data_IF_800548927540
#
_entry.id   IF_800548927540
#
_cell.length_a   1.000
_cell.length_b   1.000
_cell.length_c   1.000
_cell.angle_alpha   90.00
_cell.angle_beta   90.00
_cell.angle_gamma   90.00
#
_symmetry.space_group_name_H-M   'P 1'
#
loop_
_entity.id
_entity.type
_entity.pdbx_description
1 polymer ?
#
# COMPACT_ATOMS: atom_id res chain seq x y z
N UNK A 1 18.63 2.80 19.85
CA UNK A 1 17.84 2.32 19.14
C UNK A 1 15.95 2.45 19.20
N UNK A 2 16.00 3.18 19.94
CA UNK A 2 14.42 4.01 19.55
C UNK A 2 13.77 4.96 18.65
N UNK A 3 15.17 5.61 18.17
CA UNK A 3 14.75 6.62 16.94
C UNK A 3 14.67 6.10 15.43
N UNK A 4 15.20 5.04 15.30
CA UNK A 4 14.90 4.62 13.91
C UNK A 4 13.80 3.86 13.47
N UNK A 5 12.87 3.70 13.84
CA UNK A 5 11.18 3.52 13.77
C UNK A 5 10.34 4.58 13.07
N UNK A 6 10.47 6.14 14.16
CA UNK A 6 10.34 6.89 13.43
C UNK A 6 10.88 7.53 12.00
N UNK A 7 12.11 7.54 12.01
CA UNK A 7 12.99 7.87 10.53
C UNK A 7 12.30 6.73 9.76
N UNK A 8 12.26 5.57 9.93
CA UNK A 8 11.75 4.70 8.47
C UNK A 8 9.96 4.68 7.97
N UNK A 9 9.06 5.29 8.96
CA UNK A 9 8.15 5.47 9.10
C UNK A 9 8.12 7.04 8.22
N UNK A 10 9.12 7.96 8.60
CA UNK A 10 9.70 9.10 7.93
C UNK A 10 9.92 8.68 6.14
N UNK A 11 10.84 7.87 5.92
CA UNK A 11 11.20 7.72 4.82
C UNK A 11 10.10 6.61 3.65
N UNK A 12 9.27 6.37 4.27
CA UNK A 12 8.12 5.74 3.57
C UNK A 12 7.16 6.72 3.41
N UNK A 13 6.89 7.73 4.13
CA UNK A 13 5.99 9.01 4.12
C UNK A 13 6.27 9.54 3.21
N UNK A 14 7.45 10.22 3.04
CA UNK A 14 8.38 10.89 1.84
C UNK A 14 7.97 10.28 0.35
N UNK A 15 8.23 8.87 0.57
CA UNK A 15 8.25 8.05 -0.90
C UNK A 15 6.63 8.37 -1.27
N UNK A 16 5.69 8.09 -0.33
CA UNK A 16 4.42 7.56 -1.09
C UNK A 16 3.61 8.19 0.63
N UNK A 17 2.47 9.17 -0.03
CA UNK A 17 1.44 10.09 0.47
C UNK A 17 -0.05 8.87 0.65
N UNK A 18 -0.65 8.28 1.73
CA UNK A 18 -1.84 7.63 1.02
C UNK A 18 -2.53 8.70 2.06
N UNK A 19 -3.78 8.99 1.79
CA UNK A 19 -4.84 9.79 2.45
C UNK A 19 -6.04 9.15 2.01
N UNK A 20 -7.01 8.87 3.30
CA UNK A 20 -8.71 8.30 3.00
C UNK A 20 -9.15 9.25 3.32
N UNK A 21 -10.21 9.56 2.29
CA UNK A 21 -11.53 10.57 2.16
C UNK A 21 -12.86 9.70 2.26
N UNK A 22 -13.70 9.78 3.48
CA UNK A 22 -14.67 8.85 4.04
C UNK A 22 -15.92 9.75 3.74
N UNK A 23 -15.61 10.96 3.27
CA UNK A 23 -16.84 11.76 2.61
C UNK A 23 -17.22 11.44 1.19
N UNK A 24 -16.02 11.73 -0.13
CA UNK A 24 -15.90 10.85 -0.78
C UNK A 24 -15.85 9.05 -1.46
N UNK A 25 -15.68 8.73 -0.32
CA UNK A 25 -15.45 7.18 -0.15
C UNK A 25 -14.28 7.02 -1.35
N UNK A 26 -13.41 7.54 -0.88
CA UNK A 26 -11.71 7.38 -1.60
C UNK A 26 -10.50 7.42 -1.22
N UNK A 27 -9.87 6.38 -1.77
CA UNK A 27 -7.86 6.05 -0.89
C UNK A 27 -7.23 6.79 -1.91
N UNK A 28 -6.87 7.41 -2.13
CA UNK A 28 -5.45 8.15 -2.98
C UNK A 28 -4.50 7.73 -2.32
N UNK A 29 -3.16 7.18 -3.36
CA UNK A 29 -2.36 6.86 -2.95
C UNK A 29 -1.25 8.16 -4.25
N UNK A 30 -0.44 8.61 -3.83
CA UNK A 30 0.52 9.54 -4.51
C UNK A 30 1.97 8.82 -3.98
N UNK A 31 2.86 8.32 -5.19
CA UNK A 31 4.30 8.11 -5.39
C UNK A 31 4.62 9.25 -5.49
N UNK A 32 5.47 10.24 -4.44
CA UNK A 32 6.15 11.48 -4.70
C UNK A 32 7.40 11.78 -4.89
N UNK A 33 8.20 10.00 -5.10
CA UNK A 33 9.35 10.06 -6.21
C UNK A 33 9.00 9.67 -7.15
N UNK A 34 10.10 10.71 -8.52
CA UNK A 34 9.27 10.11 -9.68
C UNK A 34 9.76 8.74 -10.22
N UNK A 35 8.99 7.99 -10.76
CA UNK A 35 9.12 6.73 -11.47
C UNK A 35 9.52 6.78 -12.86
N UNK A 36 10.03 6.36 -13.75
CA UNK A 36 10.36 6.58 -14.64
C UNK A 36 9.66 5.21 -15.60
N UNK A 37 8.12 5.26 -15.99
CA UNK A 37 7.68 4.40 -16.40
C UNK A 37 5.63 4.34 -15.67
N UNK A 38 5.61 2.77 -15.47
CA UNK A 38 4.28 2.64 -14.98
C UNK A 38 4.66 2.28 -13.66
N UNK A 39 3.40 2.97 -12.64
CA UNK A 39 3.53 3.61 -11.65
C UNK A 39 2.52 2.22 -11.09
N UNK A 40 1.49 1.36 -11.68
CA UNK A 40 1.09 0.13 -11.38
C UNK A 40 0.02 0.38 -11.94
N UNK A 41 -0.18 -1.11 -12.18
CA UNK A 41 -1.78 -1.76 -13.06
C UNK A 41 -3.03 -1.81 -11.94
N UNK A 42 -3.96 -1.40 -12.45
CA UNK A 42 -5.11 -1.94 -11.19
C UNK A 42 -5.10 -3.45 -10.66
N UNK A 43 -5.09 -4.24 -11.63
CA UNK A 43 -4.94 -5.50 -11.22
C UNK A 43 -3.61 -5.82 -10.39
N UNK A 44 -2.63 -5.55 -10.07
CA UNK A 44 -1.42 -5.15 -9.36
C UNK A 44 -2.07 -4.72 -8.03
N UNK A 45 -2.78 -3.79 -8.35
CA UNK A 45 -3.17 -3.11 -6.81
C UNK A 45 -3.95 -4.03 -5.86
N UNK A 46 -5.06 -4.98 -6.88
CA UNK A 46 -5.84 -6.09 -6.62
C UNK A 46 -4.94 -7.31 -6.12
N UNK A 47 -4.07 -7.64 -6.39
CA UNK A 47 -3.07 -9.04 -5.98
C UNK A 47 -2.38 -8.22 -4.64
N UNK A 48 -2.01 -6.96 -4.61
CA UNK A 48 -1.29 -6.47 -3.31
C UNK A 48 -2.42 -6.87 -2.24
N UNK A 49 -3.34 -6.35 -2.36
CA UNK A 49 -4.63 -6.42 -1.30
C UNK A 49 -5.22 -7.60 -1.09
N UNK A 50 -5.15 -8.52 -2.00
CA UNK A 50 -5.19 -9.85 -1.65
C UNK A 50 -4.21 -10.38 -1.05
N UNK A 51 -3.00 -10.67 -1.20
CA UNK A 51 -1.61 -11.32 -0.88
C UNK A 51 -1.26 -10.32 0.58
N UNK A 52 -1.03 -9.48 0.91
CA UNK A 52 -0.62 -8.65 1.09
C UNK A 52 -1.40 -8.16 2.22
N UNK A 53 -2.58 -7.78 1.92
CA UNK A 53 -3.42 -7.30 2.72
C UNK A 53 -4.27 -8.03 3.53
N UNK A 54 -4.31 -9.57 2.97
CA UNK A 54 -5.58 -10.48 3.50
C UNK A 54 -6.96 -10.25 2.92
N UNK A 55 -6.82 -9.71 1.80
CA UNK A 55 -8.22 -9.48 1.54
C UNK A 55 -8.61 -11.09 0.55
N UNK A 56 -9.79 -11.43 0.84
CA UNK A 56 -9.93 -12.56 0.63
C UNK A 56 -11.51 -12.69 0.13
N UNK A 57 -12.29 -12.03 -0.01
CA UNK A 57 -13.21 -11.49 -0.92
C UNK A 57 -13.19 -10.59 -2.10
N UNK A 58 -14.13 -10.46 -3.13
CA UNK A 58 -14.53 -9.47 -4.29
C UNK A 58 -14.62 -8.33 -3.65
N UNK A 59 -14.30 -7.30 -3.44
CA UNK A 59 -15.40 -5.88 -3.45
C UNK A 59 -15.25 -5.05 -4.36
N UNK A 60 -16.18 -4.14 -5.04
CA UNK A 60 -16.71 -3.55 -6.08
C UNK A 60 -15.63 -2.56 -5.68
N UNK A 61 -14.31 -2.41 -6.35
CA UNK A 61 -13.65 -1.05 -6.17
C UNK A 61 -13.65 -0.80 -7.82
N UNK A 62 -13.42 0.94 -7.79
CA UNK A 62 -12.86 1.30 -9.00
C UNK A 62 -11.56 1.76 -8.81
N UNK A 63 -10.62 1.00 -9.89
CA UNK A 63 -9.06 1.87 -9.84
C UNK A 63 -8.63 2.66 -10.46
N UNK A 64 -8.14 4.00 -10.79
CA UNK A 64 -8.46 4.55 -11.56
C UNK A 64 -6.56 4.68 -11.09
N UNK A 65 -5.36 4.86 -12.08
CA UNK A 65 -3.67 5.33 -12.17
C UNK A 65 -4.01 5.98 -13.00
N UNK A 66 -3.27 7.48 -12.21
CA UNK A 66 -2.64 8.09 -13.42
C UNK A 66 -1.11 8.09 -13.46
N UNK A 67 -0.75 7.34 -14.41
CA UNK A 67 1.06 7.25 -14.53
C UNK A 67 1.58 8.42 -14.77
N UNK A 68 0.96 9.73 -15.00
CA UNK A 68 1.82 11.24 -15.07
C UNK A 68 1.78 11.90 -14.01
N UNK A 69 0.82 11.78 -12.83
CA UNK A 69 0.63 12.42 -11.38
C UNK A 69 1.08 11.43 -10.73
N UNK A 70 1.37 10.20 -10.94
CA UNK A 70 1.94 8.97 -10.05
C UNK A 70 0.83 8.56 -9.15
N UNK A 71 -0.21 8.97 -9.22
CA UNK A 71 -1.74 8.70 -8.44
C UNK A 71 -2.24 7.47 -8.64
N UNK A 72 -3.03 6.74 -7.80
CA UNK A 72 -3.38 6.13 -8.12
C UNK A 72 -4.55 6.08 -6.77
N UNK A 73 -5.78 5.75 -7.71
CA UNK A 73 -7.32 6.15 -6.45
C UNK A 73 -8.13 5.58 -6.21
N UNK A 74 -8.61 4.60 -5.76
CA UNK A 74 -9.80 3.33 -5.21
C UNK A 74 -10.52 4.33 -4.94
N UNK A 75 -11.99 3.91 -5.61
CA UNK A 75 -13.54 4.60 -5.44
C UNK A 75 -14.03 3.20 -5.01
N UNK A 76 -14.80 3.51 -3.72
CA UNK A 76 -16.05 2.73 -3.12
C UNK A 76 -17.02 2.88 -3.01
N UNK A 77 -18.07 2.10 -3.62
CA UNK A 77 -19.66 2.16 -3.56
C UNK A 77 -20.27 2.25 -2.50
N UNK A 78 -19.88 2.01 -1.09
CA UNK A 78 -20.45 1.86 0.64
C UNK A 78 -19.42 1.88 0.94
N UNK A 79 -19.64 2.47 2.33
CA UNK A 79 -18.69 2.80 3.56
C UNK A 79 -18.03 1.03 4.40
N UNK A 80 -18.98 0.29 4.03
CA UNK A 80 -18.28 -0.65 4.59
C UNK A 80 -17.03 -1.26 3.80
N UNK A 81 -17.09 -1.32 2.68
CA UNK A 81 -16.13 -2.27 1.51
C UNK A 81 -15.04 -0.84 1.74
N UNK A 82 -14.82 0.50 1.60
CA UNK A 82 -14.04 1.39 1.83
C UNK A 82 -13.06 1.52 3.37
N UNK A 83 -14.05 1.52 4.21
CA UNK A 83 -13.33 1.06 5.77
C UNK A 83 -12.70 -0.40 5.80
N UNK A 84 -12.90 -1.35 5.31
CA UNK A 84 -12.31 -2.27 5.04
C UNK A 84 -10.82 -2.46 4.18
N UNK A 85 -11.23 -1.86 3.34
CA UNK A 85 -9.86 -1.30 2.76
C UNK A 85 -8.91 -0.56 3.20
N UNK A 86 -9.56 0.86 3.93
CA UNK A 86 -8.70 1.72 4.68
C UNK A 86 -8.14 0.72 6.06
N UNK A 87 -8.44 0.06 6.50
CA UNK A 87 -7.56 -0.47 7.18
C UNK A 87 -6.94 -1.55 7.18
N UNK A 88 -6.96 -2.20 5.88
CA UNK A 88 -5.95 -3.30 4.92
C UNK A 88 -4.48 -2.37 4.93
N UNK A 89 -5.39 -1.19 4.18
CA UNK A 89 -3.51 -0.44 3.63
C UNK A 89 -2.73 0.05 5.30
N UNK A 90 -3.77 0.51 6.08
CA UNK A 90 -2.86 0.92 7.57
C UNK A 90 -2.45 -0.14 8.23
N UNK A 91 -2.67 -1.58 7.83
CA UNK A 91 -1.59 -2.72 8.33
C UNK A 91 -0.75 -3.09 6.90
N UNK A 92 -0.54 -2.81 5.79
CA UNK A 92 0.24 -2.78 4.65
C UNK A 92 1.01 -2.00 5.55
N UNK A 93 1.12 -0.97 5.95
CA UNK A 93 1.76 0.21 6.10
C UNK A 93 2.87 -0.28 7.20
N UNK A 94 1.72 -0.58 8.38
CA UNK A 94 2.38 -1.09 9.22
C UNK A 94 3.78 -1.85 9.34
N UNK A 95 3.05 -3.71 8.96
CA UNK A 95 3.59 -4.36 8.37
C UNK A 95 5.35 -3.70 7.31
N UNK A 96 5.48 -2.74 6.46
CA UNK A 96 6.71 -2.62 6.07
C UNK A 96 7.29 -2.05 6.41
N UNK A 97 6.58 -1.13 7.61
CA UNK A 97 7.78 -0.40 8.76
C UNK A 97 8.52 -1.29 9.07
N UNK A 98 7.67 -2.31 9.56
CA UNK A 98 8.11 -3.42 10.92
C UNK A 98 9.10 -4.14 10.21
N UNK A 99 9.06 -4.34 9.10
CA UNK A 99 9.80 -5.55 8.04
C UNK A 99 11.10 -4.84 7.55
N UNK A 100 10.77 -3.47 7.42
CA UNK A 100 12.26 -2.16 6.87
C UNK A 100 13.03 -2.58 8.02
N UNK A 101 12.37 -2.07 9.31
CA UNK A 101 12.76 -2.12 10.75
C UNK A 101 13.79 -3.32 11.17
N UNK A 102 13.09 -4.50 10.88
CA UNK A 102 13.76 -5.52 11.11
C UNK A 102 14.84 -5.90 9.53
N UNK A 103 14.96 -5.46 8.97
CA UNK A 103 16.29 -6.02 7.75
C UNK A 103 17.24 -4.81 8.14
N UNK A 104 16.97 -3.32 8.53
CA UNK A 104 18.06 -2.84 9.14
C UNK A 104 18.96 -3.70 10.35
N UNK A 105 17.99 -3.70 11.44
CA UNK A 105 18.60 -4.70 12.39
C UNK A 105 19.48 -5.75 11.72
N UNK A 106 19.57 -6.43 10.59
CA UNK A 106 19.45 -7.30 9.57
C UNK A 106 19.28 -8.66 10.20
N UNK A 107 18.18 -8.66 10.32
CA UNK A 107 17.37 -9.64 10.06
C UNK A 107 16.18 -9.65 9.08
N UNK A 108 16.53 -10.28 7.84
CA UNK A 108 15.91 -10.55 6.64
C UNK A 108 15.17 -11.85 7.14
N UNK A 109 14.54 -12.87 7.87
CA UNK A 109 13.79 -13.88 8.16
C UNK A 109 12.79 -13.57 7.53
N UNK A 110 11.90 -12.51 7.44
CA UNK A 110 10.77 -12.01 6.84
C UNK A 110 10.44 -11.43 5.60
N UNK A 111 11.82 -11.41 4.91
CA UNK A 111 11.53 -11.07 3.83
C UNK A 111 11.68 -12.16 2.74
N UNK A 112 11.98 -13.23 3.39
CA UNK A 112 11.54 -14.56 2.27
C UNK A 112 10.64 -15.15 1.87
N UNK A 113 9.08 -14.52 2.56
CA UNK A 113 7.79 -14.93 2.21
C UNK A 113 7.33 -13.90 1.35
N UNK A 114 8.28 -13.23 0.51
CA UNK A 114 7.46 -12.51 -0.57
C UNK A 114 6.69 -13.69 -1.67
N UNK A 115 6.28 -14.28 -1.90
CA UNK A 115 5.42 -15.75 -2.81
C UNK A 115 6.00 -15.21 -4.30
N UNK A 116 6.72 -16.21 -4.69
CA UNK A 116 6.90 -15.91 -5.84
C UNK A 116 5.92 -15.91 -7.10
N UNK A 117 5.49 -14.84 -7.97
CA UNK A 117 4.66 -14.85 -8.54
C UNK A 117 4.60 -15.60 -9.54
N UNK A 118 4.33 -17.28 -10.06
CA UNK A 118 4.34 -18.64 -11.21
C UNK A 118 3.90 -17.69 -11.65
N UNK A 119 4.25 -17.56 -13.22
CA UNK A 119 3.74 -17.27 -14.65
C UNK A 119 2.08 -18.13 -15.08
#
# INVERSE_FOLDING_TARGET
MEEMIPSLKGMLNEAIDIKSDALNLTIIMTVKQKVDGVVAEPEEIIVMLKMYGGLREEIPMRIDVDNNAQVITLKFQNEEDFKKVEKIFESLWDNAIEMLSQAMDGDFSRIKDVPKIDD
#
